data_IF_462738255962
#
_entry.id   IF_462738255962
#
_cell.length_a   1.000
_cell.length_b   1.000
_cell.length_c   1.000
_cell.angle_alpha   90.00
_cell.angle_beta   90.00
_cell.angle_gamma   90.00
#
_symmetry.space_group_name_H-M   'P 1'
#
loop_
_entity.id
_entity.type
_entity.pdbx_description
1 polymer ?
#
# COMPACT_ATOMS: atom_id res chain seq x y z
N UNK A 1 -2.76 23.05 -6.46
CA UNK A 1 -1.92 23.64 -7.35
C UNK A 1 -2.13 23.23 -8.92
N UNK A 2 -2.74 24.57 -9.61
CA UNK A 2 -2.67 24.09 -11.36
C UNK A 2 -0.64 23.86 -11.50
N UNK A 3 -0.59 23.50 -12.69
CA UNK A 3 0.69 22.85 -13.02
C UNK A 3 1.45 23.88 -13.30
N UNK A 4 0.60 25.40 -13.56
CA UNK A 4 1.80 26.50 -14.04
C UNK A 4 3.09 26.66 -12.66
N UNK A 5 1.72 27.08 -11.94
CA UNK A 5 2.63 27.28 -10.12
C UNK A 5 3.30 26.04 -9.90
N UNK A 6 3.10 24.68 -10.17
CA UNK A 6 3.85 23.65 -9.81
C UNK A 6 5.27 23.69 -10.23
N UNK A 7 5.33 24.53 -11.83
CA UNK A 7 6.30 24.21 -12.50
C UNK A 7 7.06 25.57 -11.69
N UNK A 8 6.59 26.89 -11.47
CA UNK A 8 7.38 28.06 -10.82
C UNK A 8 8.09 27.44 -9.73
N UNK A 9 7.31 27.01 -8.79
CA UNK A 9 7.87 26.33 -7.73
C UNK A 9 9.10 25.52 -7.38
N UNK A 10 8.63 24.61 -8.53
CA UNK A 10 10.00 23.45 -8.99
C UNK A 10 11.20 23.99 -9.72
N UNK A 11 11.29 25.20 -10.53
CA UNK A 11 12.22 25.60 -10.73
C UNK A 11 12.87 27.05 -9.97
N UNK A 12 12.72 26.93 -8.96
CA UNK A 12 12.83 28.13 -7.54
C UNK A 12 12.44 29.77 -7.76
N UNK A 13 11.55 29.89 -9.11
CA UNK A 13 11.49 30.98 -9.05
C UNK A 13 9.68 31.44 -8.28
N UNK A 14 9.22 30.38 -7.55
CA UNK A 14 8.40 31.03 -6.73
C UNK A 14 9.18 30.75 -5.12
N UNK A 15 8.79 30.96 -3.88
CA UNK A 15 9.77 29.93 -2.92
C UNK A 15 8.58 29.10 -2.46
N UNK A 16 9.31 27.61 -2.09
CA UNK A 16 8.52 26.89 -1.37
C UNK A 16 8.12 26.97 0.12
N UNK A 17 6.74 26.59 0.24
CA UNK A 17 6.27 26.79 1.66
C UNK A 17 7.51 26.11 2.91
N UNK A 18 8.01 25.08 2.80
CA UNK A 18 8.88 24.42 3.60
C UNK A 18 9.94 23.56 2.75
N UNK A 19 11.24 24.37 3.24
CA UNK A 19 12.27 23.66 2.78
C UNK A 19 12.88 22.28 4.21
N UNK A 20 12.99 21.04 3.87
CA UNK A 20 13.30 19.87 5.04
C UNK A 20 15.20 19.87 4.59
N UNK A 21 15.73 20.26 5.44
CA UNK A 21 17.20 20.51 5.20
C UNK A 21 17.47 19.82 5.67
N UNK A 22 19.12 18.94 5.69
CA UNK A 22 19.88 18.62 6.67
C UNK A 22 19.34 17.02 6.41
N UNK A 23 18.91 16.68 4.95
CA UNK A 23 17.86 14.99 5.18
C UNK A 23 18.66 13.97 4.48
N UNK A 24 19.23 13.09 4.63
CA UNK A 24 19.49 11.93 3.96
C UNK A 24 18.14 11.06 3.63
N UNK A 25 17.79 11.60 2.26
CA UNK A 25 16.86 11.06 1.36
C UNK A 25 17.26 9.36 1.20
N UNK A 26 16.33 8.41 1.23
CA UNK A 26 16.47 7.24 0.79
C UNK A 26 15.73 7.95 -0.72
N UNK A 27 16.50 7.49 -1.48
CA UNK A 27 16.23 7.15 -2.75
C UNK A 27 15.79 5.95 -3.52
N UNK A 28 14.55 5.82 -3.47
CA UNK A 28 13.72 4.24 -3.74
C UNK A 28 14.05 3.86 -5.22
N UNK A 29 14.36 5.23 -6.02
CA UNK A 29 14.75 5.05 -7.56
C UNK A 29 15.97 4.50 -7.75
N UNK A 30 16.56 4.98 -7.24
CA UNK A 30 18.27 4.79 -7.85
C UNK A 30 18.64 3.91 -6.75
N UNK A 31 18.56 3.74 -5.89
CA UNK A 31 18.65 2.50 -4.34
C UNK A 31 19.82 3.35 -4.02
N UNK A 32 20.30 5.14 -3.78
CA UNK A 32 21.01 5.33 -2.88
C UNK A 32 20.64 6.37 -1.49
N UNK A 33 21.40 6.54 -0.98
CA UNK A 33 20.86 8.04 0.13
C UNK A 33 22.10 8.44 -0.32
N UNK A 34 20.73 10.27 -0.90
CA UNK A 34 21.36 11.14 -1.05
C UNK A 34 21.20 12.84 0.09
N UNK A 35 22.40 13.17 0.63
CA UNK A 35 22.18 13.92 1.61
C UNK A 35 22.01 15.18 0.56
N UNK A 36 20.94 15.71 0.97
CA UNK A 36 20.47 16.92 0.23
C UNK A 36 19.33 17.78 1.27
N UNK A 37 18.16 18.84 0.63
CA UNK A 37 17.37 19.09 1.39
C UNK A 37 16.22 19.14 0.45
N UNK A 38 15.08 19.09 1.09
CA UNK A 38 13.78 18.92 -0.21
C UNK A 38 12.68 20.07 0.40
N UNK A 39 12.51 20.31 -0.98
CA UNK A 39 11.63 21.36 -1.07
C UNK A 39 10.15 21.31 -1.44
N UNK A 40 9.00 21.68 -0.55
CA UNK A 40 7.45 21.40 -0.53
C UNK A 40 7.08 22.48 -0.80
N UNK A 41 5.94 22.37 -1.47
CA UNK A 41 4.88 23.45 -1.56
C UNK A 41 3.20 23.07 -1.91
N UNK A 42 2.68 23.66 -0.91
CA UNK A 42 1.30 23.06 -0.73
C UNK A 42 0.89 21.48 -0.39
N UNK A 43 1.01 20.67 -1.09
CA UNK A 43 1.02 18.98 -1.02
C UNK A 43 1.99 18.25 -1.73
N UNK A 44 3.03 19.11 -2.29
CA UNK A 44 3.59 18.48 -3.69
C UNK A 44 5.16 18.37 -2.91
N UNK A 45 5.89 17.55 -3.30
CA UNK A 45 7.37 17.73 -3.59
C UNK A 45 7.89 18.91 -4.65
N UNK A 46 8.68 20.04 -4.78
CA UNK A 46 8.39 20.52 -5.82
C UNK A 46 10.31 20.43 -6.40
N UNK A 47 11.24 20.09 -5.20
CA UNK A 47 12.62 19.62 -5.62
C UNK A 47 13.61 19.19 -4.68
N UNK A 48 14.59 18.69 -5.03
CA UNK A 48 15.95 18.19 -4.33
C UNK A 48 16.91 19.75 -4.43
N UNK A 49 17.88 19.87 -3.17
CA UNK A 49 18.80 20.95 -3.72
C UNK A 49 18.36 22.38 -2.30
N UNK A 50 18.71 23.48 -2.70
CA UNK A 50 18.81 24.68 -2.18
C UNK A 50 17.85 25.17 -2.78
N UNK A 51 16.48 25.43 -2.13
CA UNK A 51 15.23 26.46 -2.53
C UNK A 51 15.22 27.21 -1.92
N UNK A 52 14.62 28.81 -2.49
CA UNK A 52 13.96 29.76 -1.35
C UNK A 52 12.53 29.28 -0.82
N UNK A 53 12.23 29.54 0.41
CA UNK A 53 11.33 28.79 1.12
C UNK A 53 10.90 29.91 1.89
N UNK A 54 9.47 29.76 2.61
CA UNK A 54 8.91 30.29 3.17
C UNK A 54 9.38 29.93 5.40
N UNK A 55 9.43 28.66 5.25
CA UNK A 55 9.65 28.13 6.25
C UNK A 55 10.49 26.96 5.98
N UNK A 56 11.85 26.69 6.96
CA UNK A 56 12.73 25.97 7.57
C UNK A 56 12.35 24.88 8.20
N UNK A 57 12.86 22.86 8.19
CA UNK A 57 13.17 22.78 9.14
C UNK A 57 14.24 21.44 9.15
N UNK A 58 15.26 21.46 9.95
CA UNK A 58 16.41 20.92 9.78
C UNK A 58 16.08 19.48 10.49
N UNK A 59 16.47 18.87 9.94
CA UNK A 59 16.17 16.92 10.22
C UNK A 59 17.75 16.47 10.82
N UNK A 60 18.23 17.01 10.89
CA UNK A 60 19.76 17.58 12.03
C UNK A 60 20.05 15.91 11.38
N UNK A 61 20.36 15.34 10.16
CA UNK A 61 20.90 14.86 9.40
C UNK A 61 20.04 13.40 9.74
N UNK A 62 18.96 13.27 9.69
CA UNK A 62 17.55 11.99 10.12
C UNK A 62 17.95 11.52 8.36
N UNK A 63 17.37 10.45 8.32
CA UNK A 63 16.95 9.42 7.27
C UNK A 63 15.34 10.05 6.47
N UNK A 64 15.34 10.44 5.54
CA UNK A 64 13.97 10.98 5.35
C UNK A 64 13.07 9.74 3.66
N UNK A 65 12.38 9.41 3.96
CA UNK A 65 11.87 7.91 3.03
C UNK A 65 10.46 8.73 2.63
N UNK A 66 9.98 8.33 1.46
CA UNK A 66 8.40 8.06 1.28
C UNK A 66 7.58 7.53 2.40
N UNK A 67 6.41 8.25 2.58
CA UNK A 67 5.56 7.20 3.50
C UNK A 67 5.08 6.36 3.18
N UNK A 68 5.14 5.09 4.00
CA UNK A 68 4.90 3.52 3.97
C UNK A 68 3.37 3.67 3.22
N UNK A 69 3.63 2.33 3.02
CA UNK A 69 2.60 1.81 2.17
C UNK A 69 1.82 0.27 2.51
N UNK A 70 0.87 0.48 3.06
CA UNK A 70 0.38 -0.93 2.70
C UNK A 70 -0.66 -1.54 1.87
N UNK A 71 -0.11 -2.51 1.59
CA UNK A 71 -0.47 -3.28 0.27
C UNK A 71 -1.87 -3.84 0.05
N UNK A 72 -2.00 -4.44 1.25
CA UNK A 72 -3.69 -5.10 1.98
C UNK A 72 -3.88 -5.41 2.64
N UNK A 73 -4.75 -4.67 3.62
CA UNK A 73 -5.14 -4.74 4.82
C UNK A 73 -6.92 -4.97 5.05
N UNK A 74 -7.33 -5.50 6.45
CA UNK A 74 -8.43 -5.66 6.63
C UNK A 74 -8.79 -4.36 8.02
N UNK A 75 -9.04 -3.21 7.63
CA UNK A 75 -9.14 -2.26 9.05
C UNK A 75 -9.95 -2.80 10.42
N UNK A 76 -10.80 -3.61 9.35
CA UNK A 76 -11.74 -4.56 10.30
C UNK A 76 -11.19 -5.58 11.45
N UNK A 77 -9.95 -5.83 11.37
CA UNK A 77 -8.96 -7.11 12.16
C UNK A 77 -9.04 -6.16 12.70
N UNK A 78 -8.68 -4.88 12.94
CA UNK A 78 -7.93 -4.14 13.65
C UNK A 78 -9.31 -3.32 15.38
N UNK A 79 -10.24 -4.04 14.41
CA UNK A 79 -11.66 -3.91 15.82
C UNK A 79 -11.94 -2.42 16.13
N UNK A 80 -11.28 -1.45 15.30
CA UNK A 80 -11.64 -0.08 15.56
C UNK A 80 -11.82 0.65 13.77
N UNK A 81 -12.79 1.91 13.69
CA UNK A 81 -13.00 2.22 13.01
C UNK A 81 -11.91 2.97 12.01
N UNK A 82 -11.54 3.64 10.54
CA UNK A 82 -10.55 3.71 9.64
C UNK A 82 -9.91 5.29 10.60
N UNK A 83 -10.74 5.83 11.44
CA UNK A 83 -9.99 7.51 11.71
C UNK A 83 -9.33 7.00 12.98
N UNK A 84 -9.53 5.78 14.12
CA UNK A 84 -8.62 5.22 15.17
C UNK A 84 -6.94 4.48 14.57
N UNK A 85 -8.20 3.44 13.26
CA UNK A 85 -6.36 2.80 12.80
C UNK A 85 -5.71 3.34 11.83
N UNK A 86 -6.15 4.85 11.61
CA UNK A 86 -5.14 5.79 11.57
C UNK A 86 -4.13 6.54 12.59
N UNK A 87 -5.30 6.70 13.12
CA UNK A 87 -4.45 7.07 14.88
C UNK A 87 -2.89 6.20 15.60
N UNK A 88 -3.31 4.98 15.07
CA UNK A 88 -2.48 3.71 15.33
C UNK A 88 -1.02 4.07 14.28
N UNK A 89 -1.22 3.84 12.85
CA UNK A 89 -0.57 3.56 12.15
C UNK A 89 0.51 4.62 11.34
N UNK A 90 -0.24 6.09 11.26
CA UNK A 90 0.55 7.51 11.08
C UNK A 90 1.64 7.48 11.63
N UNK A 91 1.43 7.33 13.08
CA UNK A 91 2.91 7.32 13.49
C UNK A 91 4.03 6.65 13.78
N UNK A 92 3.73 5.60 13.32
CA UNK A 92 4.54 4.52 12.61
C UNK A 92 4.81 4.71 11.12
N UNK A 93 4.86 5.74 10.19
CA UNK A 93 5.26 6.05 9.25
C UNK A 93 4.55 5.47 7.82
N UNK A 94 3.29 4.74 8.04
CA UNK A 94 2.39 4.44 7.42
C UNK A 94 1.26 6.07 6.95
N UNK A 95 1.43 6.33 5.37
CA UNK A 95 0.37 7.21 4.79
C UNK A 95 -0.58 6.68 4.09
N UNK A 96 -0.49 5.62 3.57
CA UNK A 96 -1.77 5.21 2.47
C UNK A 96 -1.40 3.92 2.78
N UNK A 97 -2.77 3.05 3.12
CA UNK A 97 -3.50 2.25 2.71
C UNK A 97 -4.13 1.33 1.45
N UNK A 98 -4.01 0.26 1.37
CA UNK A 98 -5.13 -0.51 0.29
C UNK A 98 -5.93 -1.14 1.21
N UNK A 99 -7.40 -0.94 1.36
CA UNK A 99 -8.03 -1.79 2.08
C UNK A 99 -9.08 -2.61 1.08
N UNK A 100 -9.37 -3.90 1.57
CA UNK A 100 -10.71 -4.84 1.55
C UNK A 100 -11.40 -4.72 2.12
N UNK A 101 -12.84 -4.04 2.27
CA UNK A 101 -13.45 -3.98 3.39
C UNK A 101 -14.25 -5.17 2.96
N UNK A 102 -13.62 -6.75 3.16
CA UNK A 102 -15.44 -7.76 2.98
C UNK A 102 -15.61 -8.04 3.92
N UNK A 103 -15.24 -8.14 4.92
CA UNK A 103 -15.58 -8.38 6.81
C UNK A 103 -17.16 -7.54 6.93
N UNK A 104 -16.70 -5.99 6.58
CA UNK A 104 -18.33 -5.34 6.72
C UNK A 104 -19.04 -5.30 5.78
N UNK A 105 -18.93 -5.35 4.71
CA UNK A 105 -19.24 -5.83 3.79
C UNK A 105 -20.23 -7.43 3.32
N UNK A 106 -19.58 -7.96 4.43
CA UNK A 106 -20.34 -9.49 4.22
C UNK A 106 -21.44 -8.77 5.23
N UNK A 107 -21.51 -8.33 6.35
CA UNK A 107 -22.62 -7.65 7.47
C UNK A 107 -23.53 -6.48 6.88
N UNK A 108 -22.94 -5.48 6.11
CA UNK A 108 -23.78 -4.38 5.95
C UNK A 108 -24.10 -4.05 4.10
N UNK A 109 -23.52 -5.04 3.56
CA UNK A 109 -22.99 -4.83 1.79
C UNK A 109 -22.64 -3.86 1.54
N UNK A 110 -23.04 -2.60 0.60
CA UNK A 110 -22.37 -1.73 0.07
C UNK A 110 -22.48 -0.69 0.95
N UNK A 111 -23.49 -0.76 1.77
CA UNK A 111 -23.15 0.33 3.12
C UNK A 111 -22.18 0.00 4.08
N UNK A 112 -22.20 -1.04 4.29
CA UNK A 112 -20.65 -1.20 4.75
C UNK A 112 -19.33 -0.56 4.03
N UNK A 113 -19.00 -0.80 2.40
CA UNK A 113 -17.76 -0.10 1.83
C UNK A 113 -18.18 1.29 1.97
N UNK A 114 -19.84 1.51 1.83
CA UNK A 114 -19.77 3.41 2.45
C UNK A 114 -19.16 3.58 3.48
N UNK A 115 -19.65 3.13 5.13
CA UNK A 115 -19.19 3.42 6.19
C UNK A 115 -17.69 3.87 6.30
N UNK A 116 -16.98 3.10 5.33
CA UNK A 116 -15.35 2.86 5.34
C UNK A 116 -14.89 4.00 4.60
N UNK A 117 -15.37 4.65 3.48
CA UNK A 117 -14.87 5.63 3.21
C UNK A 117 -15.55 6.94 4.04
N UNK A 118 -16.61 6.86 4.32
CA UNK A 118 -17.22 8.26 5.27
C UNK A 118 -16.38 8.20 6.34
N UNK A 119 -16.03 7.20 7.07
CA UNK A 119 -14.88 6.90 8.45
C UNK A 119 -13.38 7.81 8.04
N UNK A 120 -13.29 7.08 7.01
CA UNK A 120 -11.47 7.29 6.41
C UNK A 120 -11.28 9.46 6.26
N UNK A 121 -12.41 9.75 5.80
CA UNK A 121 -12.81 11.10 4.83
C UNK A 121 -11.92 12.14 5.68
N UNK A 122 -10.86 13.34 5.23
CA UNK A 122 -10.46 14.01 6.08
C UNK A 122 -9.48 13.43 7.33
N UNK A 123 -8.80 12.16 7.31
CA UNK A 123 -8.10 11.82 8.17
C UNK A 123 -6.92 12.10 7.27
N UNK A 124 -5.82 11.77 8.78
CA UNK A 124 -4.38 11.85 8.44
C UNK A 124 -3.76 10.82 7.39
N UNK A 125 -4.47 9.79 7.47
CA UNK A 125 -4.26 8.62 6.46
C UNK A 125 -4.81 8.55 4.63
N UNK A 126 -4.21 8.28 3.68
CA UNK A 126 -4.77 7.98 2.72
C UNK A 126 -5.33 6.48 2.48
N UNK A 127 -6.91 6.51 2.25
CA UNK A 127 -7.43 4.80 2.71
C UNK A 127 -7.77 5.13 1.03
N UNK A 128 -7.46 3.57 -0.26
CA UNK A 128 -7.59 3.47 -1.25
C UNK A 128 -8.30 1.99 -0.70
N UNK A 129 -9.65 1.77 -1.68
CA UNK A 129 -10.56 0.25 -1.61
C UNK A 129 -10.34 -0.27 -2.34
N UNK A 130 -10.34 -1.83 -2.48
CA UNK A 130 -10.02 -2.48 -3.89
C UNK A 130 -11.71 -2.71 -3.28
N UNK A 131 -12.61 -2.75 -4.46
CA UNK A 131 -14.02 -3.57 -4.06
C UNK A 131 -13.57 -4.41 -3.79
N UNK A 132 -15.01 -5.11 -2.51
CA UNK A 132 -15.03 -6.61 -2.04
C UNK A 132 -15.85 -7.56 -3.77
N UNK A 133 -14.57 -8.32 -3.62
CA UNK A 133 -15.06 -9.38 -4.75
C UNK A 133 -15.73 -10.58 -4.46
N UNK A 134 -15.45 -10.91 -2.93
CA UNK A 134 -16.45 -12.27 -2.42
C UNK A 134 -16.76 -11.95 -0.61
N UNK A 135 -18.14 -11.54 -1.17
CA UNK A 135 -19.49 -11.34 -0.78
C UNK A 135 -20.20 -11.94 -0.76
N UNK A 136 -20.71 -12.98 -0.30
CA UNK A 136 -19.86 -14.29 0.73
C UNK A 136 -18.38 -15.07 -0.04
N UNK A 137 -17.97 -15.24 -0.01
CA UNK A 137 -16.89 -15.78 -0.59
C UNK A 137 -16.96 -16.87 -1.52
N UNK A 138 -18.11 -17.55 -0.97
CA UNK A 138 -18.43 -18.69 -2.11
C UNK A 138 -20.24 -18.91 -1.57
N UNK A 139 -20.65 -19.37 -2.84
CA UNK A 139 -22.28 -19.82 -2.91
C UNK A 139 -22.56 -21.07 -1.42
N UNK A 140 -21.07 -21.52 -0.79
CA UNK A 140 -21.61 -22.40 0.31
C UNK A 140 -21.81 -21.57 1.55
N UNK A 141 -21.42 -20.53 1.34
CA UNK A 141 -21.29 -19.64 2.88
C UNK A 141 -22.90 -19.29 3.19
N UNK A 142 -22.90 -18.69 4.80
CA UNK A 142 -24.13 -17.20 4.97
C UNK A 142 -23.79 -16.84 5.39
N UNK A 143 -24.21 -15.41 4.36
CA UNK A 143 -23.53 -14.07 4.88
C UNK A 143 -24.82 -12.73 5.32
N UNK A 144 -24.48 -11.68 5.71
CA UNK A 144 -25.49 -10.79 5.71
C UNK A 144 -26.06 -9.89 4.53
N UNK A 145 -25.06 -10.49 3.68
CA UNK A 145 -25.30 -9.33 2.57
C UNK A 145 -24.74 -10.51 1.70
N UNK A 146 -25.32 -10.22 0.50
CA UNK A 146 -24.90 -10.71 -1.22
C UNK A 146 -24.57 -9.82 -2.15
N UNK A 147 -23.33 -9.70 -2.55
CA UNK A 147 -22.62 -8.05 -3.50
C UNK A 147 -22.67 -9.39 -4.98
N UNK A 148 -23.24 -8.58 -6.21
CA UNK A 148 -23.08 -9.23 -7.79
C UNK A 148 -22.05 -7.80 -8.13
N UNK A 149 -21.77 -7.96 -9.32
CA UNK A 149 -21.58 -6.76 -10.15
C UNK A 149 -21.79 -5.70 -10.30
N UNK A 150 -23.38 -5.79 -10.48
CA UNK A 150 -23.68 -4.50 -10.64
C UNK A 150 -23.94 -3.72 -9.27
N UNK A 151 -24.04 -4.17 -8.04
CA UNK A 151 -23.92 -3.75 -7.15
C UNK A 151 -22.44 -3.09 -6.33
N UNK A 152 -21.70 -3.64 -7.31
CA UNK A 152 -20.03 -3.34 -7.29
C UNK A 152 -19.44 -1.99 -8.34
N UNK A 153 -19.98 -2.85 -10.05
CA UNK A 153 -19.52 -1.59 -11.05
C UNK A 153 -19.44 0.04 -10.56
N UNK A 154 -20.86 0.22 -9.79
CA UNK A 154 -21.15 2.02 -9.35
C UNK A 154 -19.64 2.51 -8.67
N UNK A 155 -19.12 1.51 -7.71
CA UNK A 155 -17.78 2.14 -6.94
C UNK A 155 -16.43 2.84 -7.77
N UNK A 156 -16.85 1.86 -8.90
CA UNK A 156 -15.57 1.87 -10.27
C UNK A 156 -15.33 3.32 -10.18
N UNK A 157 -16.37 4.20 -10.19
CA UNK A 157 -15.88 6.06 -10.85
C UNK A 157 -15.60 6.56 -9.57
N UNK A 158 -15.41 5.85 -8.77
CA UNK A 158 -15.25 6.43 -7.37
C UNK A 158 -13.20 6.77 -7.00
N UNK A 159 -12.72 7.98 -7.16
CA UNK A 159 -11.68 7.89 -7.41
C UNK A 159 -10.87 7.43 -6.33
N UNK A 160 -11.24 6.61 -4.80
CA UNK A 160 -10.22 5.80 -3.94
C UNK A 160 -10.70 4.58 -4.21
N UNK A 161 -11.71 4.65 -4.96
CA UNK A 161 -11.75 3.09 -5.62
C UNK A 161 -10.58 2.40 -6.98
N UNK A 162 -9.87 1.16 -6.52
CA UNK A 162 -8.68 1.58 -7.31
C UNK A 162 -8.33 -0.26 -7.77
N UNK A 163 -9.24 -1.14 -7.61
CA UNK A 163 -9.53 -2.19 -8.02
C UNK A 163 -11.12 -2.88 -7.51
N UNK A 164 -10.22 -4.16 -8.18
CA UNK A 164 -11.39 -5.32 -7.11
C UNK A 164 -10.84 -6.25 -6.15
N UNK A 165 -10.86 -6.12 -5.42
CA UNK A 165 -10.19 -6.82 -3.76
C UNK A 165 -10.40 -8.73 -4.39
N UNK A 166 -9.15 -9.33 -3.45
CA UNK A 166 -8.74 -10.21 -3.51
C UNK A 166 -9.80 -11.12 -4.23
N UNK A 167 -9.53 -11.67 -5.25
CA UNK A 167 -10.17 -13.17 -5.66
C UNK A 167 -10.22 -14.63 -4.65
N UNK A 168 -11.02 -14.49 -3.72
CA UNK A 168 -10.75 -15.50 -2.51
C UNK A 168 -11.66 -17.01 -3.22
N UNK A 169 -12.91 -16.43 -4.59
CA UNK A 169 -13.36 -17.95 -5.00
C UNK A 169 -12.65 -18.26 -6.78
N UNK A 170 -11.30 -18.57 -6.35
CA UNK A 170 -10.61 -18.78 -7.33
C UNK A 170 -11.49 -20.14 -7.77
N UNK A 171 -12.13 -21.63 -7.34
CA UNK A 171 -12.84 -22.57 -8.17
C UNK A 171 -13.67 -21.97 -9.11
N UNK A 172 -14.51 -20.78 -8.41
CA UNK A 172 -15.51 -20.18 -9.27
C UNK A 172 -14.67 -19.38 -10.21
N UNK A 173 -13.44 -19.17 -10.39
CA UNK A 173 -12.72 -18.27 -11.78
C UNK A 173 -12.92 -19.58 -12.56
N UNK A 174 -11.86 -20.65 -12.24
CA UNK A 174 -11.86 -21.81 -12.52
C UNK A 174 -12.86 -22.57 -13.40
N UNK A 175 -13.87 -22.61 -13.05
CA UNK A 175 -15.21 -22.92 -13.40
C UNK A 175 -16.07 -22.20 -14.19
N UNK A 176 -15.34 -20.76 -14.72
CA UNK A 176 -15.73 -19.83 -15.20
C UNK A 176 -17.25 -19.29 -14.80
N UNK A 177 -17.50 -19.43 -13.57
CA UNK A 177 -18.98 -19.50 -13.06
C UNK A 177 -19.26 -17.86 -13.38
N UNK A 178 -20.23 -17.27 -14.37
CA UNK A 178 -20.88 -16.40 -14.40
C UNK A 178 -20.50 -14.95 -13.99
N UNK A 179 -21.10 -15.07 -12.25
CA UNK A 179 -20.92 -14.28 -11.62
C UNK A 179 -19.54 -13.38 -10.97
N UNK A 180 -18.74 -14.81 -11.04
CA UNK A 180 -17.53 -13.98 -10.62
C UNK A 180 -16.41 -13.58 -11.75
N UNK A 181 -16.74 -14.37 -13.08
CA UNK A 181 -16.53 -13.30 -14.35
C UNK A 181 -16.50 -12.32 -14.71
N UNK A 182 -18.32 -12.18 -14.12
CA UNK A 182 -19.30 -10.19 -14.25
C UNK A 182 -18.32 -9.64 -13.49
N UNK A 183 -18.07 -9.66 -12.06
CA UNK A 183 -16.86 -8.66 -11.47
C UNK A 183 -15.74 -8.31 -11.85
N UNK A 184 -15.09 -9.56 -12.51
CA UNK A 184 -13.68 -9.28 -12.93
C UNK A 184 -13.87 -8.69 -14.39
N UNK A 185 -14.57 -8.68 -14.71
CA UNK A 185 -15.28 -7.98 -16.06
C UNK A 185 -15.41 -6.41 -15.67
N UNK A 186 -16.50 -6.47 -14.71
CA UNK A 186 -16.90 -4.89 -14.21
C UNK A 186 -15.54 -3.81 -14.04
N UNK A 187 -14.25 -4.64 -13.83
CA UNK A 187 -13.26 -3.79 -13.06
C UNK A 187 -12.14 -4.10 -14.38
N UNK A 188 -12.40 -4.55 -15.24
CA UNK A 188 -11.47 -4.07 -16.45
C UNK A 188 -10.83 -2.53 -16.59
N UNK A 189 -9.52 -3.47 -16.83
CA UNK A 189 -8.31 -1.58 -16.52
C UNK A 189 -8.23 -1.29 -15.46
N UNK A 190 -8.48 -2.22 -14.10
CA UNK A 190 -8.00 -2.07 -13.37
C UNK A 190 -7.50 -3.12 -11.98
N UNK A 191 -6.69 -3.09 -11.39
CA UNK A 191 -5.73 -3.97 -10.56
C UNK A 191 -6.95 -4.79 -10.33
N UNK A 192 -7.05 -6.29 -10.43
CA UNK A 192 -7.66 -7.35 -9.56
C UNK A 192 -6.85 -8.36 -8.58
N UNK A 193 -6.66 -8.04 -7.14
CA UNK A 193 -5.89 -8.58 -6.48
C UNK A 193 -6.33 -10.31 -6.25
N UNK A 194 -5.45 -10.93 -5.69
CA UNK A 194 -5.94 -12.60 -5.63
C UNK A 194 -5.57 -12.78 -4.26
N UNK A 195 -5.91 -14.09 -4.56
CA UNK A 195 -6.43 -14.97 -2.74
C UNK A 195 -6.13 -16.46 -3.36
N UNK A 196 -4.97 -17.00 -3.63
CA UNK A 196 -4.71 -18.34 -4.52
C UNK A 196 -4.10 -19.20 -3.38
N UNK A 197 -4.09 -19.52 -2.36
CA UNK A 197 -3.31 -20.62 -1.44
C UNK A 197 -3.27 -21.56 -2.40
N UNK A 198 -2.27 -22.60 -2.26
CA UNK A 198 -1.59 -24.08 -3.05
C UNK A 198 -1.92 -23.77 -4.53
N UNK A 199 -2.71 -23.04 -5.01
CA UNK A 199 -2.89 -23.12 -6.21
C UNK A 199 -1.35 -22.86 -7.58
N UNK A 200 -1.04 -24.24 -7.97
CA UNK A 200 -0.60 -24.28 -9.07
C UNK A 200 -0.54 -24.98 -10.51
N UNK A 201 0.19 -24.98 -11.19
CA UNK A 201 0.22 -25.69 -12.45
C UNK A 201 -0.63 -25.09 -13.74
N UNK A 202 -1.50 -25.47 -13.96
CA UNK A 202 -2.26 -25.31 -15.17
C UNK A 202 -3.62 -24.56 -14.64
N UNK A 203 -4.11 -24.63 -13.28
CA UNK A 203 -4.54 -23.86 -12.45
C UNK A 203 -5.06 -22.49 -12.64
N UNK A 204 -3.19 -22.64 -11.87
CA UNK A 204 -3.15 -20.97 -11.48
C UNK A 204 -2.67 -19.91 -12.79
N UNK A 205 -2.51 -20.95 -13.80
CA UNK A 205 -2.59 -20.21 -15.16
C UNK A 205 -3.97 -19.47 -15.44
N UNK A 206 -5.11 -20.42 -15.50
CA UNK A 206 -6.37 -20.34 -15.73
C UNK A 206 -6.40 -19.23 -14.57
N UNK A 207 -6.37 -19.25 -13.40
CA UNK A 207 -6.68 -17.92 -12.99
C UNK A 207 -6.14 -16.50 -12.91
N UNK A 208 -4.24 -16.58 -13.08
CA UNK A 208 -3.66 -15.23 -13.79
C UNK A 208 -4.32 -14.83 -15.37
N UNK A 209 -5.01 -16.11 -16.45
CA UNK A 209 -5.33 -15.81 -17.67
C UNK A 209 -6.71 -15.03 -17.01
N UNK A 210 -7.22 -15.06 -15.87
CA UNK A 210 -8.36 -13.95 -16.03
C UNK A 210 -8.22 -13.07 -15.75
N UNK A 211 -7.35 -12.26 -15.27
CA UNK A 211 -6.40 -10.94 -14.82
C UNK A 211 -5.93 -10.92 -13.59
N UNK A 212 -6.18 -11.70 -12.88
CA UNK A 212 -5.65 -11.73 -11.38
C UNK A 212 -4.02 -11.47 -11.22
N UNK A 213 -3.69 -10.38 -10.95
CA UNK A 213 -2.34 -9.57 -10.53
C UNK A 213 -1.20 -9.58 -8.97
N UNK A 214 -2.03 -10.21 -8.16
CA UNK A 214 -0.84 -10.89 -7.30
C UNK A 214 -1.50 -11.83 -6.48
N UNK A 215 -0.78 -12.27 -5.38
CA UNK A 215 -1.47 -13.08 -4.42
C UNK A 215 -0.32 -12.37 -3.43
N UNK A 216 -1.04 -12.93 -1.88
CA UNK A 216 -1.27 -12.80 -0.24
C UNK A 216 -0.17 -14.62 0.54
N UNK A 217 -1.01 -14.92 -0.29
CA UNK A 217 -1.55 -16.63 1.10
C UNK A 217 -0.22 -17.59 0.45
N UNK A 218 0.49 -17.14 0.01
CA UNK A 218 1.73 -18.26 -0.25
C UNK A 218 2.13 -18.20 1.13
N UNK A 219 2.47 -19.77 1.50
CA UNK A 219 2.93 -19.81 2.83
C UNK A 219 4.57 -19.86 2.29
N UNK A 220 5.09 -20.80 1.54
CA UNK A 220 6.11 -21.30 1.17
C UNK A 220 7.08 -20.68 -0.13
N UNK A 221 8.22 -20.69 0.42
CA UNK A 221 9.04 -19.88 -1.16
C UNK A 221 8.76 -20.92 -2.37
N UNK A 222 8.70 -22.08 -2.43
CA UNK A 222 8.15 -23.32 -3.56
C UNK A 222 7.17 -22.35 -4.11
N UNK A 223 5.85 -22.26 -3.47
CA UNK A 223 4.62 -21.48 -3.80
C UNK A 223 4.66 -20.59 -4.59
N UNK A 224 5.19 -19.29 -3.45
CA UNK A 224 5.58 -17.86 -4.34
C UNK A 224 6.49 -17.98 -5.05
N UNK A 225 7.45 -18.87 -5.48
CA UNK A 225 8.27 -18.82 -7.25
C UNK A 225 7.61 -19.26 -8.24
N UNK A 226 6.63 -20.38 -8.05
CA UNK A 226 5.86 -20.47 -9.09
C UNK A 226 4.90 -19.24 -9.41
N UNK A 227 4.16 -18.61 -8.73
CA UNK A 227 3.28 -17.50 -8.53
C UNK A 227 4.02 -16.89 -9.92
N UNK A 228 5.19 -15.56 -9.05
CA UNK A 228 6.35 -14.61 -9.01
C UNK A 228 6.33 -15.58 -10.41
N UNK A 229 6.70 -16.88 -11.12
CA UNK A 229 7.31 -17.27 -12.33
C UNK A 229 6.39 -16.79 -13.63
N UNK A 230 5.38 -17.05 -13.11
CA UNK A 230 3.85 -16.87 -14.00
C UNK A 230 3.43 -15.65 -13.85
N UNK A 231 4.17 -14.74 -13.23
CA UNK A 231 3.96 -12.79 -13.35
C UNK A 231 3.29 -12.83 -12.13
N UNK A 232 2.66 -12.93 -11.29
CA UNK A 232 1.91 -12.55 -9.97
C UNK A 232 3.08 -11.81 -9.46
N UNK A 233 2.55 -10.90 -8.77
CA UNK A 233 3.06 -9.76 -7.87
C UNK A 233 2.87 -10.53 -6.20
N UNK A 234 3.80 -11.21 -5.35
CA UNK A 234 3.70 -11.32 -4.03
C UNK A 234 3.96 -9.99 -2.96
N UNK A 235 2.11 -10.42 -2.42
CA UNK A 235 2.62 -9.61 -1.19
C UNK A 235 2.97 -10.30 -0.03
N UNK A 236 4.23 -10.20 0.63
CA UNK A 236 4.31 -10.64 1.90
C UNK A 236 3.89 -10.36 2.87
N UNK A 237 2.90 -11.47 3.76
CA UNK A 237 2.12 -11.07 4.18
C UNK A 237 2.85 -11.16 5.69
N UNK A 238 2.50 -10.12 7.04
CA UNK A 238 2.48 -10.21 8.52
C UNK A 238 1.36 -9.95 9.09
N UNK A 239 0.53 -10.70 8.98
CA UNK A 239 -0.47 -10.36 9.55
C UNK A 239 -0.53 -10.72 11.11
N UNK A 240 -1.65 -11.03 11.95
CA UNK A 240 -1.42 -11.47 13.36
C UNK A 240 -1.88 -12.83 13.68
N UNK A 241 -1.84 -13.57 12.41
CA UNK A 241 -2.19 -15.24 12.59
C UNK A 241 -1.77 -15.87 11.31
N UNK A 242 -0.95 -14.79 10.79
CA UNK A 242 -0.46 -15.40 9.41
C UNK A 242 1.52 -14.84 9.36
N UNK A 243 2.68 -14.81 9.13
CA UNK A 243 3.67 -14.52 9.26
C UNK A 243 4.24 -15.43 8.13
N UNK A 244 4.37 -14.72 7.11
CA UNK A 244 4.88 -15.32 6.14
C UNK A 244 6.51 -14.61 5.49
N UNK A 245 6.53 -13.07 6.23
CA UNK A 245 7.87 -12.81 5.81
C UNK A 245 9.29 -13.77 5.89
N UNK A 246 9.17 -13.99 6.73
CA UNK A 246 10.47 -14.91 7.16
C UNK A 246 10.48 -16.37 5.88
N UNK A 247 9.64 -16.95 5.76
CA UNK A 247 9.65 -17.97 4.41
C UNK A 247 9.82 -17.33 2.97
N UNK A 248 9.31 -16.25 2.75
CA UNK A 248 9.17 -15.87 1.59
C UNK A 248 10.48 -14.49 1.59
N UNK A 249 11.13 -14.01 2.17
CA UNK A 249 11.80 -12.80 2.09
C UNK A 249 13.49 -13.48 1.62
N UNK A 250 13.73 -14.86 1.81
CA UNK A 250 14.43 -15.51 0.93
C UNK A 250 14.53 -15.45 -0.95
N UNK A 251 13.60 -15.32 -0.99
CA UNK A 251 13.33 -15.19 -2.61
C UNK A 251 13.56 -13.98 -3.44
N UNK A 252 13.88 -13.09 -2.54
CA UNK A 252 13.62 -11.56 -2.55
C UNK A 252 14.99 -10.80 -3.39
N UNK A 253 15.27 -10.50 -4.32
CA UNK A 253 16.49 -10.00 -4.94
C UNK A 253 16.73 -9.17 -5.75
N UNK A 254 17.73 -9.10 -6.49
CA UNK A 254 17.87 -7.29 -6.83
C UNK A 254 17.31 -7.19 -8.56
N UNK A 255 16.74 -8.66 -9.01
CA UNK A 255 16.14 -8.76 -10.25
C UNK A 255 14.84 -8.71 -10.36
N UNK A 256 14.52 -9.37 -8.93
CA UNK A 256 12.52 -9.43 -9.01
C UNK A 256 12.28 -8.77 -7.73
N UNK A 257 12.92 -8.12 -7.06
CA UNK A 257 12.32 -7.39 -5.66
C UNK A 257 10.76 -6.10 -5.98
N UNK A 258 11.21 -5.88 -7.55
CA UNK A 258 10.09 -5.02 -7.81
C UNK A 258 8.49 -5.83 -7.71
N UNK A 259 8.87 -7.00 -7.90
CA UNK A 259 7.43 -7.80 -7.89
C UNK A 259 7.46 -7.64 -6.42
N UNK A 260 7.99 -7.65 -5.30
CA UNK A 260 7.46 -7.65 -3.99
C UNK A 260 6.70 -6.48 -3.49
N UNK A 261 5.76 -6.89 -2.71
CA UNK A 261 5.02 -5.57 -1.60
C UNK A 261 5.17 -5.99 -0.33
N UNK A 262 5.26 -5.48 0.78
CA UNK A 262 4.23 -5.72 2.06
C UNK A 262 2.67 -5.46 2.19
N UNK A 263 2.03 -6.59 3.34
CA UNK A 263 1.20 -6.31 3.57
C UNK A 263 0.90 -6.68 4.85
N UNK A 264 -0.03 -6.24 5.94
CA UNK A 264 -0.39 -6.24 6.76
C UNK A 264 -1.62 -7.73 7.47
N UNK A 265 -2.68 -7.28 6.31
CA UNK A 265 -3.82 -8.62 6.51
C UNK A 265 -4.25 -8.31 7.29
N UNK A 266 -4.55 -9.51 8.27
CA UNK A 266 -5.62 -9.36 9.20
C UNK A 266 -4.51 -8.92 10.73
N UNK A 267 -4.40 -7.37 10.81
CA UNK A 267 -3.61 -6.89 12.40
C UNK A 267 -4.41 -6.58 13.45
N UNK A 268 -4.25 -7.17 14.56
CA UNK A 268 -4.97 -7.14 15.62
C UNK A 268 -4.34 -5.70 16.81
N UNK A 269 -5.41 -5.23 17.12
CA UNK A 269 -4.76 -4.15 17.92
C UNK A 269 -3.34 -4.24 18.62
N UNK A 270 -3.48 -5.38 19.54
CA UNK A 270 -2.15 -5.67 20.20
C UNK A 270 -0.75 -5.57 19.43
N UNK A 271 -1.09 -6.11 18.37
CA UNK A 271 -0.01 -6.03 17.49
C UNK A 271 0.44 -4.86 16.81
N UNK A 272 -0.59 -3.93 16.42
CA UNK A 272 -0.45 -2.60 15.94
C UNK A 272 0.28 -1.79 17.24
N UNK A 273 0.21 -1.71 18.17
CA UNK A 273 0.54 -0.91 19.23
C UNK A 273 2.36 -1.49 19.84
N UNK A 274 2.17 -3.24 20.19
CA UNK A 274 2.90 -3.44 20.64
C UNK A 274 4.38 -3.72 19.42
N UNK A 275 4.01 -4.22 18.50
CA UNK A 275 5.04 -4.29 17.18
C UNK A 275 5.29 -2.61 16.35
N UNK A 276 4.30 -2.71 15.57
CA UNK A 276 4.13 -1.82 14.46
C UNK A 276 3.08 -2.27 13.49
N UNK A 277 3.44 -1.90 12.33
CA UNK A 277 2.45 -1.74 10.98
C UNK A 277 3.31 -2.07 9.66
N UNK A 278 3.19 -1.26 9.00
CA UNK A 278 4.48 -1.43 8.19
C UNK A 278 5.92 -1.12 8.31
N UNK A 279 6.44 -0.62 9.29
CA UNK A 279 7.23 -0.34 10.22
C UNK A 279 7.68 -1.45 10.61
N UNK A 280 7.32 -2.11 11.28
CA UNK A 280 7.69 -3.64 11.97
C UNK A 280 8.43 -4.44 11.01
N UNK A 281 7.57 -4.86 9.60
CA UNK A 281 7.76 -5.24 8.49
C UNK A 281 9.27 -4.70 7.89
N UNK A 282 9.57 -3.67 7.69
CA UNK A 282 10.73 -2.95 7.43
C UNK A 282 12.12 -4.09 8.48
N UNK A 283 11.84 -3.47 9.21
CA UNK A 283 12.74 -3.68 10.53
C UNK A 283 12.89 -5.22 10.56
N UNK A 284 12.15 -5.84 10.43
CA UNK A 284 12.00 -7.31 10.40
C UNK A 284 13.01 -7.90 9.41
N UNK A 285 13.16 -7.54 8.23
CA UNK A 285 12.91 -7.76 7.10
C UNK A 285 14.19 -7.47 6.59
N UNK A 286 15.01 -6.08 7.35
CA UNK A 286 16.06 -5.62 7.62
C UNK A 286 16.96 -6.73 8.41
N UNK A 287 16.30 -6.99 9.74
CA UNK A 287 17.36 -7.51 10.54
C UNK A 287 17.63 -8.94 10.11
N UNK A 288 16.69 -9.51 9.23
CA UNK A 288 17.11 -10.52 8.44
C UNK A 288 18.17 -10.85 7.26
N UNK A 289 17.97 -9.41 6.99
CA UNK A 289 19.50 -9.35 6.21
C UNK A 289 19.38 -8.43 4.46
N UNK A 290 17.82 -8.47 4.71
CA UNK A 290 16.78 -7.63 3.42
C UNK A 290 17.76 -5.84 3.48
N UNK A 291 18.54 -5.78 2.44
CA UNK A 291 19.00 -4.00 1.91
C UNK A 291 18.41 -3.39 2.45
N UNK A 292 18.56 -1.91 3.29
CA UNK A 292 17.40 -1.37 3.93
C UNK A 292 16.09 -0.54 2.79
N UNK A 293 17.23 0.11 1.63
CA UNK A 293 16.32 0.59 0.53
C UNK A 293 15.57 -0.21 -0.54
N UNK A 294 15.88 -1.34 -0.37
CA UNK A 294 15.16 -2.31 -0.75
C UNK A 294 13.86 -2.97 0.05
N UNK A 295 13.64 -3.05 1.23
CA UNK A 295 12.75 -2.90 3.04
C UNK A 295 12.06 -1.63 1.93
N UNK A 296 12.51 -0.89 2.01
CA UNK A 296 11.69 0.65 2.23
C UNK A 296 10.77 0.48 0.71
N UNK A 297 11.46 0.23 -0.35
CA UNK A 297 11.22 0.30 -2.02
C UNK A 297 10.24 -0.74 -1.80
N UNK A 298 9.96 -1.61 -1.56
CA UNK A 298 8.79 -3.00 -1.34
C UNK A 298 7.89 -2.09 -0.68
N UNK A 299 7.57 -1.80 0.77
CA UNK A 299 7.14 -0.72 1.29
C UNK A 299 6.25 0.82 0.71
N UNK A 300 7.02 1.13 -0.40
CA UNK A 300 6.40 2.31 -0.76
C UNK A 300 6.49 2.32 -2.42
N UNK A 301 7.63 2.35 -3.35
CA UNK A 301 7.65 2.82 -4.94
C UNK A 301 6.95 1.34 -5.36
N UNK A 302 7.03 0.01 -5.10
CA UNK A 302 6.41 -1.08 -5.41
C UNK A 302 5.12 -1.41 -4.83
N UNK A 303 4.31 -0.94 -4.31
CA UNK A 303 3.10 -0.76 -4.21
C UNK A 303 2.18 0.26 -4.70
N UNK A 304 2.77 1.64 -4.74
CA UNK A 304 2.44 2.51 -5.72
C UNK A 304 2.50 2.16 -7.20
N UNK A 305 3.05 1.76 -7.47
CA UNK A 305 3.11 0.88 -8.85
C UNK A 305 2.84 -0.30 -9.25
N UNK A 306 2.56 -0.95 -8.29
CA UNK A 306 0.67 -1.94 -8.32
C UNK A 306 0.24 -1.64 -8.82
N UNK A 307 -0.60 -0.67 -7.66
CA UNK A 307 -1.78 0.16 -7.51
C UNK A 307 -2.01 1.05 -8.78
N UNK A 308 -0.67 1.80 -9.17
CA UNK A 308 -1.19 3.11 -10.48
C UNK A 308 -0.88 4.13 -9.70
N UNK A 309 -0.54 4.31 -8.50
CA UNK A 309 -0.44 5.43 -7.73
C UNK A 309 0.74 6.35 -7.95
N UNK A 310 0.52 7.56 -8.79
CA UNK A 310 1.42 7.69 -9.63
C UNK A 310 1.79 8.91 -8.65
N UNK A 311 1.45 9.80 -8.42
CA UNK A 311 1.32 10.93 -7.21
C UNK A 311 2.09 10.54 -5.98
N UNK A 312 2.65 9.35 -5.49
CA UNK A 312 3.19 8.61 -4.22
C UNK A 312 4.33 7.86 -4.63
N UNK A 313 5.11 6.78 -3.40
CA UNK A 313 6.04 6.37 -3.53
C UNK A 313 7.14 6.80 -3.35
N UNK A 314 7.65 7.96 -3.88
CA UNK A 314 9.51 8.40 -3.81
C UNK A 314 9.08 9.33 -3.83
N UNK A 315 10.29 10.13 -3.24
CA UNK A 315 10.95 11.39 -2.86
C UNK A 315 11.22 12.16 -4.75
N UNK A 316 10.09 12.86 -5.20
CA UNK A 316 10.88 13.59 -6.58
C UNK A 316 9.36 14.66 -6.30
N UNK A 317 9.90 15.51 -7.55
CA UNK A 317 9.30 16.89 -7.90
C UNK A 317 7.66 16.12 -8.49
N UNK A 318 6.62 17.12 -8.00
CA UNK A 318 5.31 16.28 -8.68
C UNK A 318 4.44 15.59 -7.68
N UNK A 319 5.24 14.63 -6.88
CA UNK A 319 4.53 13.47 -6.40
C UNK A 319 4.27 14.49 -4.85
N UNK A 320 3.14 13.92 -4.32
CA UNK A 320 2.78 14.02 -2.68
C UNK A 320 3.77 13.86 -2.16
N UNK A 321 3.74 15.26 -1.26
CA UNK A 321 4.93 15.27 0.26
C UNK A 321 3.89 14.16 1.50
N UNK A 322 4.30 13.07 0.86
CA UNK A 322 3.31 11.77 2.11
C UNK A 322 5.41 11.29 2.30
N UNK A 323 5.65 11.60 3.98
CA UNK A 323 7.16 11.02 4.40
C UNK A 323 6.91 10.47 5.56
N UNK A 324 8.20 10.01 5.87
CA UNK A 324 8.50 9.57 6.83
C UNK A 324 9.93 9.55 7.55
N UNK A 325 10.40 10.67 8.17
CA UNK A 325 11.71 10.66 9.00
C UNK A 325 12.14 9.97 10.47
N UNK A 326 13.40 9.14 10.20
CA UNK A 326 13.43 8.64 11.69
C UNK A 326 15.63 8.21 11.64
N UNK A 327 16.02 8.37 12.09
CA UNK A 327 17.55 8.32 12.83
C UNK A 327 17.95 7.14 12.31
N UNK A 328 17.59 5.78 12.66
CA UNK A 328 18.24 4.54 12.02
C UNK A 328 17.76 3.99 10.78
N UNK A 329 18.61 4.17 9.84
CA UNK A 329 18.46 2.84 8.58
C UNK A 329 18.02 1.68 8.69
N UNK A 330 18.73 0.91 9.64
CA UNK A 330 19.05 -0.34 10.31
C UNK A 330 17.64 -0.72 11.16
N UNK A 331 17.20 0.24 11.36
CA UNK A 331 16.09 0.05 12.43
C UNK A 331 15.00 1.15 12.05
N UNK A 332 14.54 1.12 11.14
CA UNK A 332 13.36 2.52 10.66
C UNK A 332 12.27 2.73 12.03
N UNK A 333 12.15 3.08 12.52
CA UNK A 333 11.34 3.84 13.44
C UNK A 333 11.29 5.09 13.30
N UNK A 334 9.90 5.90 12.53
CA UNK A 334 9.50 7.12 12.43
C UNK A 334 9.56 7.79 13.59
N UNK A 335 9.67 8.89 13.63
CA UNK A 335 9.96 10.20 14.72
C UNK A 335 8.77 11.22 14.47
N UNK A 336 8.90 11.42 12.92
CA UNK A 336 8.39 12.79 12.29
C UNK A 336 7.66 12.15 11.36
N UNK A 337 6.38 12.53 10.74
CA UNK A 337 5.34 11.94 9.62
C UNK A 337 4.93 13.17 9.18
N UNK A 338 4.78 13.25 7.89
CA UNK A 338 4.16 14.03 7.00
C UNK A 338 2.99 13.66 6.18
N UNK A 339 2.31 13.67 5.84
CA UNK A 339 1.03 13.81 5.19
C UNK A 339 0.84 15.41 4.11
N UNK A 340 0.99 15.10 3.13
CA UNK A 340 0.54 16.42 1.73
C UNK A 340 1.89 17.51 2.46
N UNK A 341 2.79 17.41 3.08
CA UNK A 341 3.79 18.44 3.15
C UNK A 341 3.70 18.91 4.57
N UNK A 342 2.64 18.23 5.36
CA UNK A 342 2.31 18.96 6.99
C UNK A 342 2.72 18.02 7.70
N UNK A 343 3.17 17.98 9.14
CA UNK A 343 3.23 17.02 10.05
C UNK A 343 2.12 16.70 10.77
N UNK A 344 2.19 15.33 11.03
CA UNK A 344 0.48 14.87 11.07
C UNK A 344 1.07 13.51 12.13
N UNK A 345 2.92 13.43 12.62
CA UNK A 345 2.92 12.70 13.90
C UNK A 345 4.32 13.15 14.04
#
# INVERSE_FOLDING_TARGET
>A
MDLENLIQHARGKAPADLLIENARVVNVLSGEIQETSVALARSRIVGLGDYPAQDRLDLEGAYLAPGFIDAHVHIESSLVPPSEFARAVVPRGTTTVITDPHEIANVLGTEGIRFMFESAKDGPLSMFVMAPSCVPATHMETAGAMLHSYDLAPFKSDPWVIGLAEMMNFPGVLEAEPEVLAKIEAFEGLPVDGHCPGLGGRDLAGYIAAGIGSDHESTTAEEAREKLRMGLTIFIREASNAHNLEALLPLVNADNQHRFCFCTDDRQPRDLLDQGHIDYMIRTAIARGLEPIRAIRMATWNAARYFGLSDRGAITPGRRADLAAFHDLEAPSPHLVFRGGRPVA
#
